data_IF_788902897728
#
_entry.id   IF_788902897728
#
_cell.length_a   1.000
_cell.length_b   1.000
_cell.length_c   1.000
_cell.angle_alpha   90.00
_cell.angle_beta   90.00
_cell.angle_gamma   90.00
#
_symmetry.space_group_name_H-M   'P 1'
#
loop_
_entity.id
_entity.type
_entity.pdbx_description
1 polymer ?
#
# COMPACT_ATOMS: atom_id res chain seq x y z
N UNK A 1 -37.58 -0.40 8.42
CA UNK A 1 -35.65 0.71 8.01
C UNK A 1 -35.59 1.17 9.14
N UNK A 2 -35.08 1.15 10.23
CA UNK A 2 -34.23 0.89 11.24
C UNK A 2 -32.64 0.22 10.97
N UNK A 3 -33.27 -1.24 10.53
CA UNK A 3 -32.05 -2.38 10.53
C UNK A 3 -31.19 -2.01 9.21
N UNK A 4 -31.76 -1.55 8.07
CA UNK A 4 -30.95 -1.26 6.91
C UNK A 4 -29.90 -0.08 7.44
N UNK A 5 -30.05 0.94 7.63
CA UNK A 5 -29.17 1.72 8.31
C UNK A 5 -28.30 0.97 9.04
N UNK A 6 -28.12 0.63 10.10
CA UNK A 6 -27.28 -0.40 10.57
C UNK A 6 -26.08 -1.13 9.75
N UNK A 7 -26.63 -1.78 8.91
CA UNK A 7 -25.73 -2.62 7.85
C UNK A 7 -25.14 -1.59 7.31
N UNK A 8 -25.56 -0.99 6.55
CA UNK A 8 -24.59 -0.20 5.66
C UNK A 8 -23.64 0.79 6.31
N UNK A 9 -23.62 0.96 7.46
CA UNK A 9 -22.56 1.64 8.77
C UNK A 9 -21.67 1.02 9.05
N UNK A 10 -21.57 -0.25 8.91
CA UNK A 10 -20.86 -1.41 9.54
C UNK A 10 -20.07 -1.95 7.86
N UNK A 11 -20.63 -2.37 7.22
CA UNK A 11 -19.86 -2.54 5.71
C UNK A 11 -19.27 -1.24 5.55
N UNK A 12 -19.15 0.11 5.45
CA UNK A 12 -18.47 1.25 5.33
C UNK A 12 -17.24 1.17 6.63
N UNK A 13 -17.24 0.83 7.66
CA UNK A 13 -16.05 0.36 8.49
C UNK A 13 -15.41 -0.33 8.13
N UNK A 14 -15.70 -1.75 7.76
CA UNK A 14 -14.20 -2.45 7.09
C UNK A 14 -13.87 -2.26 5.78
N UNK A 15 -14.49 -1.50 5.44
CA UNK A 15 -13.99 -1.22 4.05
C UNK A 15 -12.38 -0.07 4.48
N UNK A 16 -12.86 0.99 5.51
CA UNK A 16 -11.62 1.78 5.99
C UNK A 16 -10.59 0.76 6.38
N UNK A 17 -10.63 -0.03 7.01
CA UNK A 17 -9.55 -1.05 7.52
C UNK A 17 -9.07 -1.75 6.44
N UNK A 18 -9.37 -1.95 5.91
CA UNK A 18 -8.94 -2.77 4.93
C UNK A 18 -8.06 -1.57 4.11
N UNK A 19 -8.53 -0.59 3.24
CA UNK A 19 -7.79 0.51 3.10
C UNK A 19 -6.39 0.82 3.54
N UNK A 20 -6.67 1.26 5.06
CA UNK A 20 -5.61 1.23 5.92
C UNK A 20 -4.57 0.38 6.21
N UNK A 21 -4.79 -0.92 5.81
CA UNK A 21 -3.76 -2.07 6.20
C UNK A 21 -2.82 -1.93 5.06
N UNK A 22 -3.99 -1.94 3.95
CA UNK A 22 -3.32 -2.03 2.44
C UNK A 22 -1.94 -0.78 2.13
N UNK A 23 -2.69 0.49 2.65
CA UNK A 23 -1.50 1.39 2.79
C UNK A 23 -0.49 1.27 3.64
N UNK A 24 -0.65 0.74 4.48
CA UNK A 24 0.63 0.39 5.76
C UNK A 24 1.45 -0.69 4.72
N UNK A 25 1.06 -1.83 4.49
CA UNK A 25 1.66 -2.80 3.62
C UNK A 25 2.44 -2.78 2.64
N UNK A 26 1.99 -1.45 1.63
CA UNK A 26 2.96 -0.73 0.72
C UNK A 26 4.02 0.24 1.31
N UNK A 27 3.63 0.92 2.21
CA UNK A 27 4.69 1.94 2.48
C UNK A 27 5.74 0.90 3.45
N UNK A 28 5.44 -0.66 4.09
CA UNK A 28 6.32 -1.07 4.55
C UNK A 28 7.27 -2.04 2.95
N UNK A 29 6.56 -1.93 1.90
CA UNK A 29 7.02 -2.05 0.60
C UNK A 29 8.15 -1.46 -0.09
N UNK A 30 8.17 -0.22 -0.14
CA UNK A 30 8.71 1.05 -1.10
C UNK A 30 9.59 1.70 0.16
N UNK A 31 10.92 1.91 -0.52
CA UNK A 31 11.90 2.70 0.13
C UNK A 31 11.73 3.69 -0.13
N UNK A 32 12.30 4.55 1.67
CA UNK A 32 11.80 6.08 1.37
C UNK A 32 12.84 6.77 0.33
N UNK A 33 12.36 7.51 -0.73
CA UNK A 33 13.42 8.30 -1.35
C UNK A 33 13.96 9.50 -0.80
N UNK A 34 13.93 9.85 0.27
CA UNK A 34 14.30 10.81 1.05
C UNK A 34 16.03 10.21 1.63
N UNK A 35 16.07 9.04 2.35
CA UNK A 35 16.99 8.28 2.22
C UNK A 35 17.79 7.22 1.98
N UNK A 36 16.84 6.35 1.31
CA UNK A 36 17.14 5.33 0.82
C UNK A 36 17.60 4.05 1.28
N UNK A 37 17.36 4.67 3.27
CA UNK A 37 18.21 3.27 4.18
C UNK A 37 16.81 3.07 4.74
N UNK A 38 15.78 2.82 4.36
CA UNK A 38 14.92 2.07 4.83
C UNK A 38 13.02 2.53 4.30
N UNK A 39 12.14 1.57 4.68
CA UNK A 39 10.66 1.54 4.01
C UNK A 39 10.44 3.68 4.47
N UNK A 40 9.39 3.79 3.49
CA UNK A 40 8.76 4.74 3.60
C UNK A 40 7.77 4.36 5.28
N UNK A 41 6.95 3.50 5.78
CA UNK A 41 6.90 3.71 6.71
C UNK A 41 7.55 3.57 7.83
N UNK A 42 8.90 3.77 7.89
CA UNK A 42 9.82 3.29 8.75
C UNK A 42 10.30 5.10 8.88
N UNK A 43 10.55 5.74 7.73
CA UNK A 43 11.59 7.07 7.43
C UNK A 43 10.72 8.10 7.27
N UNK A 44 9.78 7.82 6.99
CA UNK A 44 8.37 8.71 5.99
C UNK A 44 8.80 9.23 4.70
N UNK A 45 7.60 9.48 4.20
CA UNK A 45 7.98 10.56 2.90
C UNK A 45 6.62 10.96 2.19
N UNK A 46 6.66 12.31 2.75
CA UNK A 46 4.76 13.18 3.00
C UNK A 46 4.15 12.65 1.16
N UNK A 47 5.12 13.23 0.37
CA UNK A 47 4.87 12.99 -1.06
C UNK A 47 4.51 11.56 -1.18
N UNK A 48 5.03 10.01 -1.12
CA UNK A 48 4.77 9.09 -1.24
C UNK A 48 3.87 8.47 -0.44
N UNK A 49 3.24 8.69 0.68
CA UNK A 49 2.06 8.62 1.07
C UNK A 49 1.11 9.31 0.70
N UNK A 50 1.02 10.57 0.52
CA UNK A 50 -0.29 10.90 -0.27
C UNK A 50 -0.27 10.30 -1.20
N UNK A 51 0.82 9.86 -2.34
CA UNK A 51 0.59 9.66 -3.30
C UNK A 51 -0.20 7.86 -3.33
N UNK A 52 0.33 7.15 -2.17
CA UNK A 52 -0.21 6.10 -2.39
C UNK A 52 -1.70 5.28 -1.69
N UNK A 53 -2.22 6.28 -0.36
CA UNK A 53 -3.36 6.95 -0.33
C UNK A 53 -4.29 6.78 -1.50
N UNK A 54 -3.88 8.37 -2.06
CA UNK A 54 -4.40 8.70 -3.45
C UNK A 54 -4.92 7.35 -4.25
N UNK A 55 -3.71 6.29 -4.44
CA UNK A 55 -4.00 5.14 -5.45
C UNK A 55 -4.69 4.33 -5.19
N UNK A 56 -4.97 4.05 -3.63
CA UNK A 56 -5.12 3.02 -2.91
C UNK A 56 -6.64 3.31 -2.96
N UNK A 57 -7.34 4.91 -3.21
CA UNK A 57 -8.42 5.10 -2.42
C UNK A 57 -9.41 5.44 -4.00
N UNK A 58 -8.19 5.73 -5.61
CA UNK A 58 -8.66 5.06 -6.45
C UNK A 58 -8.47 3.39 -6.83
N UNK A 59 -8.65 2.81 -5.74
CA UNK A 59 -8.46 1.29 -6.35
C UNK A 59 -7.26 0.46 -6.68
N UNK A 60 -6.48 1.42 -6.76
CA UNK A 60 -4.90 0.41 -7.27
C UNK A 60 -4.54 -0.54 -6.69
N UNK A 61 -4.49 -1.89 -7.06
CA UNK A 61 -3.78 -3.01 -6.34
C UNK A 61 -2.43 -2.43 -5.68
N UNK A 62 -1.49 -3.23 -4.59
CA UNK A 62 -0.65 -3.04 -4.32
C UNK A 62 0.71 -3.29 -5.40
N UNK A 63 0.25 -4.59 -6.03
CA UNK A 63 1.34 -4.22 -7.78
C UNK A 63 1.23 -3.22 -8.58
N UNK A 64 0.40 -2.40 -8.70
CA UNK A 64 0.07 -1.43 -9.67
C UNK A 64 0.86 -0.21 -9.33
N UNK A 65 0.62 -0.02 -8.07
CA UNK A 65 1.26 0.65 -6.70
C UNK A 65 3.15 0.35 -6.47
N UNK A 66 3.06 -0.28 -6.38
CA UNK A 66 5.41 -0.98 -6.51
C UNK A 66 5.29 -0.54 -8.00
N UNK A 67 5.05 -1.11 -8.64
CA UNK A 67 5.44 -0.51 -10.26
C UNK A 67 5.39 0.36 -10.75
N UNK A 68 4.05 1.33 -10.43
CA UNK A 68 3.93 2.91 -10.74
C UNK A 68 5.58 3.44 -9.64
N UNK A 69 5.79 3.10 -8.51
CA UNK A 69 6.74 3.67 -7.86
C UNK A 69 8.12 3.19 -8.13
N UNK A 70 8.49 1.73 -8.83
CA UNK A 70 9.63 0.89 -9.58
C UNK A 70 10.13 1.73 -10.91
N UNK A 71 9.23 2.09 -11.74
CA UNK A 71 8.90 2.76 -13.08
C UNK A 71 9.66 3.93 -12.86
N UNK A 72 8.94 4.62 -11.61
CA UNK A 72 9.31 6.61 -11.53
C UNK A 72 10.95 6.48 -10.65
N UNK A 73 11.12 5.69 -9.71
CA UNK A 73 12.33 5.55 -9.21
C UNK A 73 13.67 4.73 -9.29
N UNK A 74 13.85 3.86 -10.25
CA UNK A 74 13.96 2.80 -10.82
C UNK A 74 13.63 1.59 -9.67
N UNK A 75 14.30 0.09 -9.91
CA UNK A 75 13.93 -1.08 -8.59
C UNK A 75 14.96 -0.67 -7.22
N UNK A 76 14.07 -0.41 -6.40
CA UNK A 76 15.24 0.00 -5.09
C UNK A 76 14.44 -0.75 -3.82
N UNK A 77 14.52 -2.25 -4.11
CA UNK A 77 13.72 -2.75 -2.70
C UNK A 77 14.12 -3.30 -1.54
N UNK A 78 12.77 -2.93 -0.67
CA UNK A 78 13.17 -3.94 0.77
C UNK A 78 13.11 -5.25 0.62
N UNK A 79 14.21 -6.39 0.63
CA UNK A 79 13.67 -7.29 -0.05
C UNK A 79 13.03 -8.33 0.72
N UNK A 80 12.33 -7.96 1.60
CA UNK A 80 11.83 -8.57 3.32
C UNK A 80 10.41 -9.01 2.25
N UNK A 81 9.52 -8.28 1.48
CA UNK A 81 8.30 -8.19 1.05
C UNK A 81 7.90 -8.79 -0.58
N UNK A 82 9.10 -8.83 -1.31
CA UNK A 82 8.93 -9.08 -2.72
C UNK A 82 9.49 -10.94 -2.62
N UNK A 83 9.89 -11.63 -2.13
CA UNK A 83 9.49 -12.98 -1.72
C UNK A 83 8.78 -13.41 -1.55
N UNK A 84 7.50 -13.07 -1.03
CA UNK A 84 6.17 -13.45 -0.57
C UNK A 84 5.44 -13.44 -1.55
N UNK A 85 5.77 -12.55 -3.24
CA UNK A 85 4.93 -12.51 -4.22
C UNK A 85 5.60 -13.08 -5.50
N UNK A 86 7.63 -13.23 -5.24
CA UNK A 86 8.17 -13.80 -6.71
C UNK A 86 7.99 -15.62 -6.37
N UNK A 87 7.94 -16.18 -5.08
CA UNK A 87 8.25 -17.47 -5.10
C UNK A 87 6.68 -18.07 -5.33
N UNK A 88 5.46 -17.67 -5.40
CA UNK A 88 4.10 -17.52 -6.10
C UNK A 88 4.31 -17.90 -7.36
N UNK A 89 5.29 -16.91 -7.76
CA UNK A 89 5.61 -17.05 -10.27
C UNK A 89 6.16 -18.49 -10.45
N UNK A 90 7.28 -19.06 -9.27
CA UNK A 90 8.09 -19.61 -9.65
C UNK A 90 7.92 -20.90 -9.28
N UNK A 91 6.65 -21.24 -8.61
CA UNK A 91 6.37 -22.25 -8.22
C UNK A 91 5.04 -23.52 -9.02
#
# INVERSE_FOLDING_TARGET
>A
MKQIFFTIILLSSLKADEKSELIIDIEKSLMATCCWSGTVYDHGNKEMEIQIAGMVDQGKTKLEIINFFTDKYGERFYPYQLLRGLIFLLG
#
